data_IF_877666659607
#
_entry.id   IF_877666659607
#
_cell.length_a   1.000
_cell.length_b   1.000
_cell.length_c   1.000
_cell.angle_alpha   90.00
_cell.angle_beta   90.00
_cell.angle_gamma   90.00
#
_symmetry.space_group_name_H-M   'P 1'
#
loop_
_entity.id
_entity.type
_entity.pdbx_description
1 polymer ?
#
# COMPACT_ATOMS: atom_id res chain seq x y z
N UNK A 1 -21.13 -0.38 31.22
CA UNK A 1 -21.88 0.32 30.57
C UNK A 1 -21.03 1.98 30.51
N UNK A 2 -20.85 2.75 32.28
CA UNK A 2 -20.26 3.50 32.14
C UNK A 2 -18.96 4.05 31.97
N UNK A 3 -17.84 2.90 30.98
CA UNK A 3 -17.25 3.68 30.87
C UNK A 3 -17.32 3.80 29.48
N UNK A 4 -17.91 3.28 28.23
CA UNK A 4 -17.86 3.34 26.94
C UNK A 4 -18.93 4.65 26.36
N UNK A 5 -19.54 5.40 27.21
CA UNK A 5 -20.22 6.36 27.38
C UNK A 5 -19.25 7.97 27.33
N UNK A 6 -18.11 7.64 27.95
CA UNK A 6 -17.06 8.89 28.31
C UNK A 6 -15.74 9.01 27.18
N UNK A 7 -15.54 7.64 26.62
CA UNK A 7 -15.11 7.57 25.29
C UNK A 7 -15.93 8.32 23.73
N UNK A 8 -16.97 7.83 24.42
CA UNK A 8 -18.03 8.57 22.88
C UNK A 8 -17.96 9.66 22.80
N UNK A 9 -17.78 10.46 24.35
CA UNK A 9 -17.65 12.07 24.41
C UNK A 9 -16.56 12.92 24.58
N UNK A 10 -15.38 11.69 24.19
CA UNK A 10 -13.74 12.57 23.68
C UNK A 10 -13.42 13.51 22.29
N UNK A 11 -13.70 14.31 22.43
CA UNK A 11 -13.43 15.86 21.35
C UNK A 11 -12.87 14.67 19.81
N UNK A 12 -13.77 15.20 19.03
CA UNK A 12 -13.26 15.01 17.49
C UNK A 12 -11.93 15.99 17.51
N UNK A 13 -11.24 15.51 16.96
CA UNK A 13 -9.72 15.94 16.56
C UNK A 13 -9.54 16.54 15.79
N UNK A 14 -9.76 15.81 14.17
CA UNK A 14 -10.07 16.25 12.96
C UNK A 14 -11.34 17.19 12.54
N UNK A 15 -12.16 17.41 13.03
CA UNK A 15 -13.60 17.57 12.51
C UNK A 15 -14.16 16.73 11.45
N UNK A 16 -13.77 15.59 11.38
CA UNK A 16 -14.38 14.61 10.12
C UNK A 16 -16.00 14.22 10.30
N UNK A 17 -16.81 14.51 9.61
CA UNK A 17 -18.35 13.88 9.26
C UNK A 17 -18.24 11.99 10.44
N UNK A 18 -19.16 12.29 11.15
CA UNK A 18 -18.80 10.77 11.90
C UNK A 18 -17.43 10.55 12.66
N UNK A 19 -16.66 11.68 12.79
CA UNK A 19 -15.41 11.20 13.90
C UNK A 19 -16.30 10.26 14.66
N UNK A 20 -15.33 9.29 15.45
CA UNK A 20 -15.53 8.84 16.25
C UNK A 20 -14.24 8.92 17.07
N UNK A 21 -14.30 8.76 18.78
CA UNK A 21 -13.28 8.53 19.19
C UNK A 21 -12.32 7.33 19.06
N UNK A 22 -12.67 6.15 18.50
CA UNK A 22 -12.44 4.57 18.24
C UNK A 22 -11.38 4.97 16.98
N UNK A 23 -11.80 6.20 16.02
CA UNK A 23 -11.14 5.95 14.75
C UNK A 23 -9.44 6.25 15.04
N UNK A 24 -9.24 7.28 16.22
CA UNK A 24 -7.56 7.18 16.70
C UNK A 24 -7.49 6.23 17.55
N UNK A 25 -8.37 6.08 18.81
CA UNK A 25 -7.79 5.17 19.70
C UNK A 25 -7.47 3.71 19.28
N UNK A 26 -8.49 3.58 18.62
CA UNK A 26 -8.24 2.31 18.52
C UNK A 26 -7.57 1.87 16.46
N UNK A 27 -7.08 2.73 16.05
CA UNK A 27 -6.80 2.76 14.84
C UNK A 27 -6.02 1.11 14.31
N UNK A 28 -4.68 0.75 15.14
CA UNK A 28 -4.37 -0.32 15.37
C UNK A 28 -5.27 -1.70 14.65
N UNK A 29 -5.88 -1.97 15.41
CA UNK A 29 -7.47 -2.72 15.41
C UNK A 29 -8.17 -2.87 14.54
N UNK A 30 -8.49 -1.47 13.94
CA UNK A 30 -9.53 -1.31 12.83
C UNK A 30 -8.58 -1.47 11.54
N UNK A 31 -7.18 -1.32 11.20
CA UNK A 31 -6.43 -1.01 10.06
C UNK A 31 -6.39 -2.85 9.72
N UNK A 32 -5.67 -3.41 10.91
CA UNK A 32 -6.07 -4.81 10.92
C UNK A 32 -7.16 -5.96 10.28
N UNK A 33 -8.16 -5.09 10.90
CA UNK A 33 -10.08 -5.72 10.70
C UNK A 33 -9.72 -5.57 9.22
N UNK A 34 -9.43 -3.89 8.85
CA UNK A 34 -9.68 -3.57 7.19
C UNK A 34 -8.98 -4.50 6.33
N UNK A 35 -7.27 -4.73 6.52
CA UNK A 35 -6.85 -5.79 6.02
C UNK A 35 -6.95 -6.90 5.84
N UNK A 36 -7.75 -7.46 6.84
CA UNK A 36 -8.34 -9.12 6.84
C UNK A 36 -9.62 -8.80 6.16
N UNK A 37 -10.64 -7.76 6.13
CA UNK A 37 -11.69 -7.43 4.77
C UNK A 37 -11.35 -7.11 3.29
N UNK A 38 -10.10 -6.60 3.30
CA UNK A 38 -9.36 -6.83 1.73
C UNK A 38 -9.29 -7.98 1.18
N UNK A 39 -8.00 -9.31 2.03
CA UNK A 39 -7.92 -10.00 1.50
C UNK A 39 -9.27 -10.93 0.83
N UNK A 40 -10.14 -10.47 1.24
CA UNK A 40 -11.18 -11.50 0.96
C UNK A 40 -11.54 -11.47 -0.47
N UNK A 41 -10.94 -10.48 -1.26
CA UNK A 41 -10.54 -10.64 -2.91
C UNK A 41 -9.83 -11.29 -3.28
N UNK A 42 -8.84 -11.65 -2.63
CA UNK A 42 -8.23 -13.17 -3.36
C UNK A 42 -8.81 -14.55 -3.43
N UNK A 43 -8.55 -15.17 -4.12
CA UNK A 43 -9.04 -16.82 -4.70
C UNK A 43 -8.59 -16.99 -3.82
N UNK A 44 -9.01 -18.71 -3.20
CA UNK A 44 -8.51 -19.21 -2.24
C UNK A 44 -8.38 -20.73 -2.66
N UNK A 45 -8.88 -20.73 -3.91
CA UNK A 45 -8.18 -21.82 -4.96
C UNK A 45 -7.37 -21.62 -6.02
N UNK A 46 -7.51 -20.55 -6.19
CA UNK A 46 -6.23 -19.83 -7.11
C UNK A 46 -5.15 -19.11 -6.65
N UNK A 47 -4.15 -19.57 -6.45
CA UNK A 47 -3.23 -18.79 -5.79
C UNK A 47 -2.49 -17.73 -6.43
N UNK A 48 -2.95 -16.44 -5.63
CA UNK A 48 -2.42 -15.44 -6.81
C UNK A 48 -3.43 -14.43 -7.46
N UNK A 49 -4.40 -15.05 -7.62
CA UNK A 49 -5.73 -14.52 -8.76
C UNK A 49 -7.03 -13.89 -7.27
N UNK A 50 -7.10 -12.38 -8.24
CA UNK A 50 -8.47 -11.93 -7.65
C UNK A 50 -10.01 -12.75 -8.14
N UNK A 51 -10.88 -12.77 -7.30
CA UNK A 51 -11.76 -13.52 -7.25
C UNK A 51 -12.73 -12.71 -8.62
N UNK A 52 -13.38 -13.15 -9.40
CA UNK A 52 -14.39 -12.58 -10.65
C UNK A 52 -15.00 -11.22 -10.04
N UNK A 53 -15.85 -11.52 -8.69
CA UNK A 53 -16.28 -10.48 -7.98
C UNK A 53 -16.01 -9.28 -7.05
N UNK A 54 -14.17 -9.46 -7.62
CA UNK A 54 -13.56 -8.56 -6.18
C UNK A 54 -13.97 -7.53 -5.78
N UNK A 55 -14.65 -6.38 -7.34
CA UNK A 55 -15.02 -4.84 -7.29
C UNK A 55 -16.56 -5.04 -6.52
N UNK A 56 -17.21 -6.15 -6.58
CA UNK A 56 -18.19 -6.39 -5.58
C UNK A 56 -18.21 -6.15 -4.22
N UNK A 57 -17.32 -6.92 -3.82
CA UNK A 57 -16.70 -7.32 -2.57
C UNK A 57 -16.05 -5.77 -2.06
N UNK A 58 -14.97 -5.03 -3.10
CA UNK A 58 -14.49 -3.72 -2.52
C UNK A 58 -15.81 -2.87 -2.23
N UNK A 59 -16.75 -2.78 -3.32
CA UNK A 59 -17.79 -1.93 -2.89
C UNK A 59 -18.81 -2.45 -1.46
N UNK A 60 -18.97 -3.53 -1.61
CA UNK A 60 -19.17 -3.82 0.34
C UNK A 60 -18.28 -3.63 1.11
N UNK A 61 -17.14 -3.88 1.17
CA UNK A 61 -16.18 -3.62 1.86
C UNK A 61 -16.01 -1.98 2.25
N UNK A 62 -16.63 -0.80 1.53
CA UNK A 62 -16.97 0.32 1.74
C UNK A 62 -17.81 0.43 2.60
N UNK A 63 -18.79 -0.03 2.88
CA UNK A 63 -19.97 -0.23 4.18
C UNK A 63 -19.16 0.21 5.27
N UNK A 64 -18.28 -0.61 5.48
CA UNK A 64 -17.65 -0.45 6.79
C UNK A 64 -16.63 0.88 7.21
N UNK A 65 -16.45 1.42 6.44
CA UNK A 65 -15.61 2.64 6.34
C UNK A 65 -15.82 3.59 7.54
N UNK A 66 -16.93 4.20 7.61
CA UNK A 66 -17.68 4.76 8.87
C UNK A 66 -17.50 3.87 10.23
N UNK A 67 -17.69 3.23 9.82
CA UNK A 67 -17.58 2.12 11.82
C UNK A 67 -15.90 1.87 11.67
N UNK A 68 -14.92 1.97 10.41
CA UNK A 68 -13.44 1.85 10.71
C UNK A 68 -12.76 3.04 10.44
N UNK A 69 -13.31 4.25 10.63
CA UNK A 69 -12.27 5.17 9.73
C UNK A 69 -11.83 5.37 8.83
N UNK A 70 -12.09 4.68 7.80
CA UNK A 70 -11.32 4.14 6.58
C UNK A 70 -12.02 5.84 5.52
N UNK A 71 -10.54 6.42 5.24
CA UNK A 71 -10.57 6.97 3.90
C UNK A 71 -10.38 6.61 2.62
N UNK A 72 -10.72 7.31 1.66
CA UNK A 72 -10.09 6.98 0.15
C UNK A 72 -8.47 6.86 0.07
N UNK A 73 -7.97 7.54 0.60
CA UNK A 73 -6.80 7.38 0.85
C UNK A 73 -5.99 6.49 1.41
N UNK A 74 -6.63 5.96 2.74
CA UNK A 74 -6.13 5.05 3.42
C UNK A 74 -7.36 3.62 2.40
N UNK A 75 -8.00 3.59 2.56
CA UNK A 75 -8.00 2.58 1.48
C UNK A 75 -7.24 2.25 0.10
N UNK A 76 -6.78 3.17 -0.53
CA UNK A 76 -6.08 2.98 -1.60
C UNK A 76 -4.61 2.46 -1.06
N UNK A 77 -4.16 3.31 -0.05
CA UNK A 77 -2.79 3.10 0.66
C UNK A 77 -2.82 1.31 1.23
N UNK A 78 -3.64 0.54 2.06
CA UNK A 78 -3.78 -0.47 2.40
C UNK A 78 -4.02 -1.72 1.45
N UNK A 79 -5.23 -1.25 0.51
CA UNK A 79 -5.28 -2.30 -0.63
C UNK A 79 -3.80 -2.27 -1.32
N UNK A 80 -3.17 -1.41 -1.61
CA UNK A 80 -2.05 -1.28 -2.64
C UNK A 80 -1.03 -2.15 -1.70
N UNK A 81 -0.48 -1.91 -0.28
CA UNK A 81 -0.22 -3.15 0.51
C UNK A 81 -0.85 -4.12 0.45
N UNK A 82 -1.86 -4.77 0.42
CA UNK A 82 -2.52 -5.85 0.55
C UNK A 82 -2.15 -6.78 -0.77
N UNK A 83 -2.45 -5.89 -1.95
CA UNK A 83 -2.05 -6.66 -3.10
C UNK A 83 -0.61 -6.78 -3.50
N UNK A 84 0.05 -6.23 -3.03
CA UNK A 84 1.78 -5.96 -2.91
C UNK A 84 2.42 -7.43 -2.25
N UNK A 85 1.88 -7.77 -1.02
CA UNK A 85 2.05 -8.37 -0.30
C UNK A 85 1.66 -10.23 -0.83
N UNK A 86 0.33 -10.25 -1.51
CA UNK A 86 -0.05 -11.42 -1.83
C UNK A 86 0.93 -11.63 -3.27
N UNK A 87 1.23 -10.19 -4.33
CA UNK A 87 2.26 -10.26 -5.18
C UNK A 87 3.48 -11.08 -4.60
N UNK A 88 4.30 -10.74 -3.75
CA UNK A 88 5.48 -10.97 -3.31
C UNK A 88 5.53 -12.21 -2.39
N UNK A 89 4.61 -12.68 -1.85
CA UNK A 89 4.66 -13.86 -1.87
C UNK A 89 4.14 -15.02 -3.13
N UNK A 90 3.10 -15.00 -4.03
CA UNK A 90 3.01 -15.92 -5.31
C UNK A 90 3.59 -15.53 -6.20
N UNK A 91 4.47 -14.31 -6.65
CA UNK A 91 4.69 -14.19 -8.27
C UNK A 91 4.13 -13.44 -8.99
N UNK A 92 2.36 -13.53 -8.58
CA UNK A 92 1.25 -13.50 -10.10
C UNK A 92 1.68 -12.03 -10.16
N UNK A 93 2.04 -11.63 -11.73
CA UNK A 93 2.01 -10.14 -12.13
C UNK A 93 1.00 -9.17 -12.09
N UNK A 94 0.11 -10.30 -11.90
CA UNK A 94 -1.39 -9.37 -12.71
C UNK A 94 -1.33 -8.72 -11.32
N UNK A 95 -0.78 -8.59 -9.98
CA UNK A 95 -0.75 -8.32 -8.88
C UNK A 95 -0.16 -7.18 -9.14
N UNK A 96 0.69 -7.19 -9.25
CA UNK A 96 1.95 -6.13 -9.20
C UNK A 96 1.61 -4.95 -10.07
N UNK A 97 1.04 -5.59 -11.43
CA UNK A 97 0.21 -4.69 -11.84
C UNK A 97 -1.27 -3.76 -11.10
N UNK A 98 -2.20 -4.67 -10.55
CA UNK A 98 -3.34 -3.71 -9.73
C UNK A 98 -2.85 -2.96 -8.36
N UNK A 99 -1.39 -3.42 -8.21
CA UNK A 99 -0.46 -2.62 -6.72
C UNK A 99 0.09 -1.18 -7.89
N UNK A 100 -0.11 -1.18 -8.65
CA UNK A 100 0.59 -0.23 -9.68
C UNK A 100 -0.69 0.70 -9.57
N UNK A 101 -1.50 0.54 -10.02
CA UNK A 101 -3.02 1.05 -10.45
C UNK A 101 -3.06 1.58 -9.06
N UNK A 102 -3.51 0.99 -7.68
CA UNK A 102 -3.19 1.38 -6.65
C UNK A 102 -2.66 2.77 -5.94
N UNK A 103 -1.57 2.64 -6.24
CA UNK A 103 -0.45 3.19 -5.52
C UNK A 103 -0.40 4.90 -6.45
N UNK A 104 -0.93 4.68 -8.19
CA UNK A 104 -0.95 5.73 -8.96
C UNK A 104 -1.90 6.13 -8.45
N UNK A 105 -2.83 6.05 -7.73
CA UNK A 105 -4.14 7.01 -7.16
C UNK A 105 -4.13 7.46 -5.36
N UNK A 106 -2.93 6.76 -5.59
CA UNK A 106 -2.49 8.10 -3.68
C UNK A 106 -1.69 9.27 -4.32
N UNK A 107 -1.09 9.25 -5.68
CA UNK A 107 -0.93 10.33 -6.08
C UNK A 107 -1.97 11.80 -6.75
N UNK A 108 -3.10 11.13 -6.66
CA UNK A 108 -4.32 12.08 -7.31
C UNK A 108 -5.36 12.41 -6.38
N UNK A 109 -5.22 12.21 -5.34
CA UNK A 109 -5.87 12.37 -3.35
C UNK A 109 -5.70 14.25 -3.95
N UNK A 110 -6.70 14.79 -3.73
CA UNK A 110 -6.71 16.04 -3.65
C UNK A 110 -7.77 16.35 -2.20
N UNK A 111 -7.02 15.88 -1.44
CA UNK A 111 -7.60 15.88 -0.20
C UNK A 111 -8.15 17.00 0.42
N UNK A 112 -9.05 16.91 1.44
CA UNK A 112 -9.51 18.36 2.01
C UNK A 112 -8.10 18.26 3.28
N UNK A 113 -7.86 19.37 3.95
CA UNK A 113 -6.64 19.52 4.12
C UNK A 113 -7.19 18.63 5.80
N UNK A 114 -8.32 18.93 6.61
CA UNK A 114 -8.90 17.73 7.94
C UNK A 114 -8.25 16.52 7.49
N UNK A 115 -8.63 15.89 6.36
CA UNK A 115 -8.45 14.36 5.59
C UNK A 115 -6.76 13.53 5.25
N UNK A 116 -5.96 14.68 5.09
CA UNK A 116 -4.69 14.91 5.07
C UNK A 116 -4.08 14.71 6.25
N UNK A 117 -4.45 15.41 7.41
CA UNK A 117 -3.92 15.76 9.07
C UNK A 117 -4.13 14.31 9.46
N UNK A 118 -5.89 13.71 8.88
CA UNK A 118 -6.37 12.90 9.63
C UNK A 118 -5.43 11.64 9.23
N UNK A 119 -5.27 11.61 8.11
CA UNK A 119 -4.21 9.88 7.51
C UNK A 119 -2.88 10.49 7.90
N UNK A 120 -2.19 11.62 7.71
CA UNK A 120 -0.99 11.41 8.97
C UNK A 120 -1.11 11.28 10.13
N UNK A 121 -2.05 11.69 10.93
CA UNK A 121 -1.68 11.40 12.19
C UNK A 121 -1.31 9.81 12.71
N UNK A 122 -1.93 8.90 11.57
CA UNK A 122 -1.07 7.27 11.76
C UNK A 122 0.45 7.32 11.20
N UNK A 123 0.51 7.05 12.65
CA UNK A 123 2.07 6.86 12.39
C UNK A 123 3.09 5.98 13.04
N UNK A 124 3.79 4.93 11.69
CA UNK A 124 4.32 3.92 12.41
C UNK A 124 5.47 4.01 12.68
N UNK A 125 6.21 2.98 13.43
CA UNK A 125 8.00 3.04 13.22
C UNK A 125 8.26 2.37 11.92
N UNK A 126 9.25 2.33 11.67
CA UNK A 126 9.31 2.38 9.76
C UNK A 126 11.26 1.90 9.95
N UNK A 127 11.97 0.73 9.79
CA UNK A 127 13.63 0.75 9.98
C UNK A 127 13.72 1.50 8.62
N UNK A 128 15.08 2.18 8.66
CA UNK A 128 15.29 3.19 7.73
C UNK A 128 16.65 3.36 7.35
N UNK A 129 17.35 3.36 6.79
CA UNK A 129 18.76 3.52 6.78
C UNK A 129 19.59 3.70 8.19
N UNK A 130 19.06 2.39 8.37
CA UNK A 130 20.18 2.14 9.88
C UNK A 130 19.35 2.27 10.97
N UNK A 131 18.27 3.02 11.15
CA UNK A 131 17.68 4.10 12.13
C UNK A 131 15.97 3.84 12.53
N UNK A 132 15.65 4.12 13.54
CA UNK A 132 14.17 3.67 13.38
C UNK A 132 13.31 5.13 13.27
N UNK A 133 12.43 5.35 11.82
CA UNK A 133 11.61 6.95 11.70
C UNK A 133 10.60 6.46 11.95
N UNK A 134 9.50 7.35 12.74
CA UNK A 134 8.27 7.67 12.35
C UNK A 134 8.04 8.26 11.60
N UNK A 135 7.14 7.37 10.53
CA UNK A 135 6.62 7.26 8.85
C UNK A 135 4.97 7.35 8.86
N UNK A 136 4.15 8.18 8.47
CA UNK A 136 2.78 8.31 8.31
C UNK A 136 2.31 6.46 7.68
N UNK A 137 1.28 6.08 8.01
CA UNK A 137 0.93 4.70 7.51
C UNK A 137 1.19 4.43 5.95
N UNK A 138 0.78 5.81 5.28
CA UNK A 138 1.12 5.60 3.84
C UNK A 138 2.30 5.90 3.71
N UNK A 139 3.55 6.68 3.93
CA UNK A 139 4.88 6.64 3.93
C UNK A 139 5.97 5.37 4.23
N UNK A 140 5.41 4.22 5.13
CA UNK A 140 5.91 2.98 5.40
C UNK A 140 5.18 2.12 4.59
N UNK A 141 4.07 1.75 3.95
CA UNK A 141 3.30 1.34 3.02
C UNK A 141 4.39 1.44 1.56
N UNK A 142 4.52 2.51 1.28
CA UNK A 142 5.41 2.83 0.42
C UNK A 142 7.11 2.26 0.37
N UNK A 143 7.47 2.57 1.76
CA UNK A 143 8.75 2.46 1.98
C UNK A 143 8.97 0.55 1.93
N UNK A 144 7.89 0.02 2.53
CA UNK A 144 8.17 -1.25 2.55
C UNK A 144 8.19 -2.08 1.03
N UNK A 145 7.41 -1.15 -0.05
CA UNK A 145 7.45 -1.62 -1.20
C UNK A 145 8.69 -1.54 -1.52
N UNK A 146 8.89 0.01 -2.22
CA UNK A 146 10.41 0.52 -1.65
C UNK A 146 11.70 -0.77 -1.93
N UNK A 147 11.74 -1.14 -0.16
CA UNK A 147 12.60 -1.88 0.06
C UNK A 147 12.75 -3.28 -0.30
N UNK A 148 11.71 -3.38 -0.83
CA UNK A 148 11.16 -5.38 -1.20
C UNK A 148 11.89 -5.11 -2.66
N UNK A 149 11.68 -4.19 -3.35
CA UNK A 149 12.14 -4.15 -5.18
C UNK A 149 13.61 -3.86 -4.88
N UNK A 150 14.22 -2.94 -4.19
CA UNK A 150 15.85 -2.83 -3.66
C UNK A 150 16.32 -3.86 -3.55
N UNK A 151 15.35 -4.76 -2.56
CA UNK A 151 15.90 -6.20 -2.61
C UNK A 151 16.35 -7.31 -3.50
N UNK A 152 15.20 -7.11 -4.42
CA UNK A 152 15.05 -7.74 -5.65
C UNK A 152 16.10 -7.35 -6.53
N UNK A 153 16.36 -6.13 -6.49
CA UNK A 153 17.50 -5.60 -8.01
C UNK A 153 18.67 -5.24 -7.36
N UNK A 154 19.10 -5.99 -6.22
CA UNK A 154 20.32 -6.41 -5.16
C UNK A 154 21.16 -7.43 -6.13
N UNK A 155 20.03 -8.26 -5.82
CA UNK A 155 20.19 -10.48 -6.33
C UNK A 155 19.66 -10.09 -7.94
N UNK A 156 19.40 -9.49 -8.83
CA UNK A 156 18.54 -9.41 -9.88
C UNK A 156 18.81 -10.81 -10.44
N UNK A 157 20.14 -11.02 -10.95
CA UNK A 157 21.07 -12.24 -10.91
C UNK A 157 20.10 -13.57 -11.04
N UNK A 158 20.20 -13.38 -9.02
CA UNK A 158 19.56 -14.95 -8.67
C UNK A 158 17.80 -14.74 -8.92
N UNK A 159 17.33 -13.90 -8.89
CA UNK A 159 15.91 -13.70 -9.11
C UNK A 159 15.35 -14.00 -10.51
N UNK A 160 15.75 -12.93 -11.17
CA UNK A 160 15.80 -13.13 -12.56
C UNK A 160 16.32 -13.69 -13.79
N UNK A 161 17.13 -14.78 -13.32
CA UNK A 161 18.24 -15.92 -14.24
C UNK A 161 17.39 -16.60 -14.53
N UNK A 162 16.29 -16.78 -14.14
CA UNK A 162 15.34 -18.10 -14.90
C UNK A 162 14.77 -17.24 -16.23
N UNK A 163 14.70 -17.91 -17.29
CA UNK A 163 14.33 -17.28 -19.02
C UNK A 163 12.84 -17.08 -19.03
N UNK A 164 12.32 -17.35 -17.82
CA UNK A 164 10.45 -17.39 -17.81
C UNK A 164 10.25 -16.06 -17.15
N UNK A 165 11.06 -15.64 -15.89
CA UNK A 165 10.57 -14.54 -14.81
C UNK A 165 11.31 -13.05 -15.69
N UNK A 166 12.28 -12.80 -16.78
CA UNK A 166 12.36 -11.59 -16.90
C UNK A 166 11.03 -10.65 -17.56
N UNK A 167 9.89 -11.40 -17.79
CA UNK A 167 9.13 -10.61 -18.10
C UNK A 167 8.24 -9.96 -16.70
N UNK A 168 8.69 -10.64 -15.66
CA UNK A 168 8.28 -9.62 -14.80
C UNK A 168 9.09 -8.17 -14.07
N UNK A 169 10.16 -8.45 -15.10
CA UNK A 169 10.85 -6.65 -14.79
C UNK A 169 10.14 -5.67 -16.43
N UNK A 170 8.93 -6.42 -16.46
CA UNK A 170 8.18 -5.41 -17.71
C UNK A 170 7.97 -3.79 -17.01
N UNK A 171 7.33 -2.95 -17.62
CA UNK A 171 7.21 -1.55 -17.85
C UNK A 171 6.14 -1.83 -15.79
N UNK A 172 5.87 -2.53 -15.61
CA UNK A 172 4.82 -2.67 -14.19
C UNK A 172 5.77 -2.66 -13.39
N UNK A 173 6.67 -3.40 -13.59
CA UNK A 173 7.80 -3.31 -12.71
C UNK A 173 8.69 -2.41 -12.13
N UNK A 174 8.84 -1.79 -13.37
CA UNK A 174 9.99 -0.44 -13.53
C UNK A 174 9.00 0.84 -12.90
N UNK A 175 7.51 0.16 -13.29
CA UNK A 175 6.18 1.37 -13.00
C UNK A 175 6.29 1.34 -11.79
N UNK A 176 6.20 0.55 -10.90
CA UNK A 176 6.27 0.02 -9.27
C UNK A 176 7.37 0.81 -8.45
N UNK A 177 8.65 0.85 -9.08
CA UNK A 177 10.12 1.21 -8.98
C UNK A 177 9.64 2.74 -8.81
N UNK A 178 9.61 3.30 -10.04
CA UNK A 178 9.38 4.59 -10.27
C UNK A 178 8.54 5.75 -9.56
N UNK A 179 7.09 5.10 -9.35
CA UNK A 179 5.91 5.44 -8.51
C UNK A 179 6.09 5.62 -7.05
N UNK A 180 6.79 5.18 -7.26
CA UNK A 180 7.50 5.01 -5.11
C UNK A 180 8.50 5.82 -5.00
N UNK A 181 8.99 7.05 -5.60
CA UNK A 181 10.63 7.55 -5.53
C UNK A 181 9.69 8.76 -5.77
N UNK A 182 9.28 9.59 -4.76
CA UNK A 182 8.73 11.15 -5.72
C UNK A 182 9.65 11.90 -5.79
N UNK A 183 10.84 11.88 -4.96
CA UNK A 183 12.45 12.95 -4.81
C UNK A 183 13.03 12.77 -5.29
N UNK A 184 13.61 11.89 -6.41
CA UNK A 184 14.48 11.52 -6.79
C UNK A 184 14.47 10.85 -8.59
N UNK A 185 13.77 12.14 -9.21
CA UNK A 185 13.33 12.24 -10.72
C UNK A 185 14.89 12.18 -11.20
N UNK A 186 16.36 12.79 -10.94
CA UNK A 186 17.21 12.37 -11.53
C UNK A 186 18.00 11.09 -11.44
N UNK A 187 17.80 10.50 -10.54
CA UNK A 187 18.79 9.86 -9.53
C UNK A 187 17.85 8.47 -10.13
N UNK A 188 16.58 7.84 -10.22
CA UNK A 188 15.98 6.64 -11.20
C UNK A 188 16.21 6.56 -12.12
N UNK A 189 16.17 7.77 -13.12
CA UNK A 189 16.33 7.84 -14.05
C UNK A 189 17.93 7.04 -15.06
N UNK A 190 18.93 7.65 -14.23
CA UNK A 190 20.16 6.53 -14.20
C UNK A 190 20.04 5.30 -13.75
N UNK A 191 19.23 5.02 -12.80
CA UNK A 191 19.09 4.17 -12.38
C UNK A 191 18.21 2.64 -13.86
N UNK A 192 17.14 3.45 -14.45
CA UNK A 192 16.48 3.07 -15.47
C UNK A 192 17.63 2.71 -16.68
N UNK A 193 18.52 3.85 -16.97
CA UNK A 193 18.98 3.62 -17.93
C UNK A 193 20.03 2.35 -17.63
N UNK A 194 20.43 2.21 -16.60
CA UNK A 194 21.70 1.48 -16.04
C UNK A 194 20.89 -0.20 -16.16
N UNK A 195 19.56 -0.45 -15.41
CA UNK A 195 18.99 -1.47 -15.84
C UNK A 195 18.49 -1.59 -17.24
N UNK A 196 18.13 -1.07 -17.67
CA UNK A 196 17.84 -1.42 -19.40
C UNK A 196 18.91 -1.74 -20.30
N UNK A 197 20.20 -1.13 -19.67
CA UNK A 197 21.33 -1.29 -20.48
C UNK A 197 21.91 -2.93 -20.23
N UNK A 198 21.44 -3.20 -19.00
CA UNK A 198 22.07 -4.42 -17.94
C UNK A 198 21.01 -5.73 -18.59
N UNK A 199 20.06 -5.15 -19.01
CA UNK A 199 18.83 -5.99 -19.91
C UNK A 199 18.96 -6.20 -21.02
N UNK A 200 19.53 -5.60 -21.76
CA UNK A 200 19.56 -5.21 -23.13
C UNK A 200 21.59 -5.96 -23.30
N UNK A 201 22.82 -6.28 -22.76
CA UNK A 201 23.20 -6.81 -22.58
C UNK A 201 23.69 -8.16 -22.67
N UNK A 202 22.86 -8.72 -21.79
CA UNK A 202 22.20 -10.23 -21.98
C UNK A 202 21.08 -11.05 -23.06
#
# INVERSE_FOLDING_TARGET
ERYNAKLCEAPKKFNLKGETYHWIQSYHLNFRLYEKLLCIVFDILEDGQLVEEADEILETVKLTWTILGITQKLHDTLFAWVLFKKFAETGEILLLKHTCLQTQKLRLHNDAKEIELYTNSFVCSAEACGGNMALSLVDSAILKINKWCFRQLENYHSYFNKVGHLHCLDHSFFSAVFFSFPSTKGSLFVLWLLIEKAINEY
#
